data_IF_358005967293
#
_entry.id   IF_358005967293
#
_cell.length_a   1.000
_cell.length_b   1.000
_cell.length_c   1.000
_cell.angle_alpha   90.00
_cell.angle_beta   90.00
_cell.angle_gamma   90.00
#
_symmetry.space_group_name_H-M   'P 1'
#
loop_
_entity.id
_entity.type
_entity.pdbx_description
1 polymer ?
#
# COMPACT_ATOMS: atom_id res chain seq x y z
N UNK A 1 -13.55 4.20 4.48
CA UNK A 1 -13.45 3.96 6.10
C UNK A 1 -13.02 1.99 6.33
N UNK A 2 -13.02 1.51 5.51
CA UNK A 2 -12.55 0.40 5.48
C UNK A 2 -11.07 -0.06 5.14
N UNK A 3 -10.55 0.52 5.05
CA UNK A 3 -9.03 0.70 5.01
C UNK A 3 -8.60 1.05 6.22
N UNK A 4 -8.69 1.55 7.17
CA UNK A 4 -8.54 1.68 8.79
C UNK A 4 -8.71 0.31 9.41
N UNK A 5 -9.74 -0.17 9.34
CA UNK A 5 -10.43 -1.12 10.12
C UNK A 5 -9.32 -2.35 9.21
N UNK A 6 -9.13 -2.32 8.09
CA UNK A 6 -8.27 -3.79 7.61
C UNK A 6 -6.55 -3.52 7.94
N UNK A 7 -6.22 -2.40 8.15
CA UNK A 7 -4.86 -1.85 8.73
C UNK A 7 -4.72 -2.08 10.57
N UNK A 8 -5.54 -1.58 11.34
CA UNK A 8 -5.79 -1.72 12.54
C UNK A 8 -5.75 -3.56 12.83
N UNK A 9 -6.83 -4.17 11.75
CA UNK A 9 -6.41 -5.33 11.93
C UNK A 9 -5.15 -6.39 11.90
N UNK A 10 -4.51 -6.06 10.56
CA UNK A 10 -3.73 -6.58 10.79
C UNK A 10 -2.07 -5.84 11.59
N UNK A 11 -2.25 -4.42 12.43
CA UNK A 11 -1.18 -4.54 13.12
C UNK A 11 -1.47 -4.70 14.71
N UNK A 12 -2.56 -5.11 14.74
CA UNK A 12 -3.19 -5.80 16.03
C UNK A 12 -2.46 -7.27 16.12
N UNK A 13 -2.89 -8.16 14.68
CA UNK A 13 -2.48 -9.47 14.59
C UNK A 13 -1.18 -9.69 14.64
N UNK A 14 -0.02 -9.07 14.14
CA UNK A 14 0.88 -8.89 14.40
C UNK A 14 1.80 -8.51 16.12
N UNK A 15 2.31 -10.10 16.72
CA UNK A 15 2.60 -10.33 17.66
C UNK A 15 3.99 -9.80 17.97
N UNK A 16 4.04 -9.03 19.26
CA UNK A 16 5.21 -8.20 19.74
C UNK A 16 6.57 -8.58 19.41
N UNK A 17 7.00 -10.11 18.83
CA UNK A 17 8.11 -10.64 18.77
C UNK A 17 8.21 -10.16 16.75
N UNK A 18 8.84 -8.97 16.10
CA UNK A 18 9.99 -9.73 15.30
C UNK A 18 9.21 -9.92 13.70
N UNK A 19 8.19 -8.49 13.42
CA UNK A 19 7.93 -8.80 12.31
C UNK A 19 8.04 -7.44 11.51
N UNK A 20 9.46 -7.09 11.03
CA UNK A 20 9.37 -5.76 10.15
C UNK A 20 8.86 -5.08 9.07
N UNK A 21 7.25 -5.94 8.95
CA UNK A 21 6.06 -4.77 7.95
C UNK A 21 5.43 -4.14 9.25
N UNK A 22 5.02 -4.33 10.31
CA UNK A 22 4.60 -3.44 11.32
C UNK A 22 4.90 -1.82 11.05
N UNK A 23 6.03 -1.95 10.84
CA UNK A 23 6.90 -0.66 10.87
C UNK A 23 7.23 -0.33 9.81
N UNK A 24 7.33 -0.61 8.54
CA UNK A 24 7.16 -0.52 7.32
C UNK A 24 5.31 -0.29 7.00
N UNK A 25 4.55 -0.54 7.19
CA UNK A 25 3.41 -0.32 7.10
C UNK A 25 3.06 1.35 7.72
N UNK A 26 3.28 1.42 9.20
CA UNK A 26 3.28 2.77 9.97
C UNK A 26 4.60 3.79 9.21
N UNK A 27 5.41 3.40 8.76
CA UNK A 27 5.79 4.67 7.68
C UNK A 27 5.41 4.68 6.39
N UNK A 28 4.90 3.91 6.38
CA UNK A 28 3.84 4.49 4.92
C UNK A 28 2.44 5.17 4.98
N UNK A 29 2.01 4.58 6.41
CA UNK A 29 0.54 4.93 6.95
C UNK A 29 1.01 7.01 6.95
N UNK A 30 2.42 7.04 7.47
CA UNK A 30 2.66 8.43 7.72
C UNK A 30 2.36 9.16 6.05
N UNK A 31 2.36 8.18 5.19
CA UNK A 31 2.40 8.95 4.16
C UNK A 31 0.93 9.27 3.49
N UNK A 32 0.41 7.48 3.40
CA UNK A 32 -1.01 8.04 3.36
C UNK A 32 -1.31 6.18 3.64
N UNK A 33 -3.00 6.02 3.97
CA UNK A 33 -3.96 5.27 3.87
C UNK A 33 -3.67 4.07 2.83
N UNK A 34 -3.47 4.70 1.53
CA UNK A 34 -3.25 3.60 0.42
C UNK A 34 -2.11 3.35 0.17
N UNK A 35 -1.01 4.21 0.72
CA UNK A 35 0.15 3.57 0.69
C UNK A 35 0.52 2.12 1.36
N UNK A 36 -0.04 2.65 2.99
CA UNK A 36 -0.10 1.37 4.24
C UNK A 36 -0.61 0.19 3.81
N UNK A 37 -1.59 0.32 3.05
CA UNK A 37 -2.40 -1.07 2.25
C UNK A 37 -1.64 -1.44 1.20
N UNK A 38 -1.29 -0.65 0.54
CA UNK A 38 -0.42 -1.08 -1.11
C UNK A 38 0.76 -1.86 -0.28
N UNK A 39 1.50 -1.14 0.66
CA UNK A 39 2.62 -1.87 1.50
C UNK A 39 2.47 -3.57 1.78
N UNK A 40 1.60 -3.67 2.51
CA UNK A 40 0.96 -5.10 2.91
C UNK A 40 0.59 -5.68 1.84
N UNK A 41 -0.07 -5.48 0.94
CA UNK A 41 -0.59 -5.90 -0.63
C UNK A 41 1.09 -6.29 -1.18
N UNK A 42 1.72 -5.53 -1.29
CA UNK A 42 2.94 -5.86 -2.13
C UNK A 42 3.89 -6.81 -1.13
N UNK A 43 3.88 -7.03 -0.07
CA UNK A 43 4.55 -7.81 0.82
C UNK A 43 3.82 -9.22 0.67
N UNK A 44 2.67 -9.68 0.70
CA UNK A 44 1.97 -10.55 0.43
C UNK A 44 2.14 -10.98 -1.13
N UNK A 45 2.14 -10.10 -1.84
CA UNK A 45 2.41 -10.47 -3.40
C UNK A 45 3.74 -10.85 -3.41
N UNK A 46 4.66 -10.78 -2.91
CA UNK A 46 6.27 -11.23 -3.09
C UNK A 46 6.21 -12.66 -2.03
N UNK A 47 5.30 -12.53 -1.13
CA UNK A 47 5.23 -13.86 -0.45
C UNK A 47 4.24 -15.13 -1.08
N UNK A 48 3.73 -14.50 -2.15
CA UNK A 48 2.74 -15.53 -3.25
C UNK A 48 2.86 -17.09 -3.54
N UNK A 49 4.13 -17.35 -3.60
CA UNK A 49 4.99 -18.86 -3.88
C UNK A 49 4.54 -19.34 -2.58
N UNK A 50 4.48 -18.56 -1.08
CA UNK A 50 4.50 -19.02 0.29
C UNK A 50 2.53 -19.56 0.66
N UNK A 51 2.34 -18.73 -0.14
CA UNK A 51 0.65 -18.35 0.37
C UNK A 51 0.01 -19.46 -0.46
N UNK A 52 -0.65 -21.00 -0.06
CA UNK A 52 -1.52 -21.42 -0.61
C UNK A 52 -2.45 -21.13 -2.00
N UNK A 53 -3.59 -19.67 -1.26
CA UNK A 53 -4.08 -19.23 -2.37
C UNK A 53 -4.14 -17.65 -2.22
N UNK A 54 -3.87 -16.96 -3.49
CA UNK A 54 -4.29 -15.83 -3.54
C UNK A 54 -5.48 -15.61 -3.99
N UNK A 55 -6.17 -14.29 -3.25
CA UNK A 55 -7.36 -14.20 -3.46
C UNK A 55 -7.37 -13.04 -4.80
N UNK A 56 -7.82 -12.87 -5.80
CA UNK A 56 -8.17 -12.35 -6.78
C UNK A 56 -8.60 -10.75 -6.89
N UNK A 57 -9.47 -10.36 -5.54
CA UNK A 57 -9.34 -9.19 -5.35
C UNK A 57 -8.50 -9.10 -4.60
N UNK A 58 -7.25 -9.35 -4.14
CA UNK A 58 -6.25 -9.01 -3.42
C UNK A 58 -5.48 -8.30 -4.73
N UNK A 59 -5.09 -9.30 -5.72
CA UNK A 59 -4.51 -8.48 -6.96
C UNK A 59 -5.48 -7.08 -7.43
N UNK A 60 -6.51 -7.32 -7.68
CA UNK A 60 -7.44 -6.21 -8.06
C UNK A 60 -7.21 -5.09 -7.46
N UNK A 61 -7.37 -5.23 -5.80
CA UNK A 61 -6.86 -3.75 -4.57
C UNK A 61 -6.02 -3.21 -4.90
N UNK A 62 -4.23 -4.51 -5.00
CA UNK A 62 -3.09 -4.02 -5.29
C UNK A 62 -3.02 -3.11 -6.25
N UNK A 63 -3.65 -3.50 -7.83
CA UNK A 63 -3.55 -3.03 -9.32
C UNK A 63 -4.19 -1.48 -9.24
N UNK A 64 -5.40 -1.81 -8.83
CA UNK A 64 -5.93 0.23 -8.22
C UNK A 64 -4.91 0.98 -7.79
N UNK A 65 -4.43 0.74 -6.59
CA UNK A 65 -3.90 1.09 -5.64
C UNK A 65 -2.71 1.41 -6.38
N UNK A 66 -1.64 0.56 -7.19
CA UNK A 66 -0.38 0.68 -7.93
C UNK A 66 -0.66 1.93 -9.00
N UNK A 67 -2.11 1.94 -9.62
CA UNK A 67 -2.86 3.30 -10.87
C UNK A 67 -3.07 4.50 -9.90
N UNK A 68 -3.31 4.54 -8.91
CA UNK A 68 -3.84 5.99 -8.01
C UNK A 68 -2.39 6.37 -7.69
N UNK A 69 -1.46 5.48 -7.51
CA UNK A 69 0.05 6.22 -7.28
C UNK A 69 1.10 6.58 -7.92
N UNK A 70 0.41 5.74 -9.25
CA UNK A 70 1.18 6.53 -10.65
C UNK A 70 0.79 8.15 -10.92
N UNK A 71 -0.66 7.53 -10.86
CA UNK A 71 -1.44 9.22 -11.08
C UNK A 71 -0.95 10.34 -9.95
N UNK A 72 -0.70 10.23 -8.59
CA UNK A 72 -0.61 11.36 -7.69
C UNK A 72 0.84 11.11 -7.80
N UNK A 73 1.78 10.36 -8.26
CA UNK A 73 3.15 10.71 -8.60
C UNK A 73 3.24 11.85 -10.10
N UNK A 74 2.63 11.58 -10.98
CA UNK A 74 2.56 12.15 -12.36
C UNK A 74 1.96 13.71 -12.23
N UNK A 75 0.91 13.96 -11.45
CA UNK A 75 0.21 15.24 -10.72
C UNK A 75 1.09 16.08 -10.55
N UNK A 76 2.39 15.59 -10.29
CA UNK A 76 3.68 16.68 -9.80
C UNK A 76 3.86 17.19 -10.83
N UNK A 77 4.39 16.31 -12.08
CA UNK A 77 4.90 16.69 -13.71
C UNK A 77 4.02 17.54 -14.41
N UNK A 78 2.92 17.73 -14.01
CA UNK A 78 1.94 18.59 -14.77
C UNK A 78 1.94 20.01 -14.87
N UNK A 79 2.38 20.60 -13.41
CA UNK A 79 2.56 22.05 -13.13
C UNK A 79 4.06 22.40 -13.64
N UNK A 80 4.93 22.23 -14.37
CA UNK A 80 5.85 23.01 -14.52
C UNK A 80 5.94 23.59 -16.32
N UNK A 81 4.13 22.96 -17.08
CA UNK A 81 4.43 23.58 -17.91
C UNK A 81 3.99 24.86 -18.16
N UNK A 82 3.85 25.85 -17.72
CA UNK A 82 3.01 26.98 -17.51
C UNK A 82 3.94 28.71 -17.41
N UNK A 83 4.89 28.26 -17.32
CA UNK A 83 5.89 29.35 -16.94
C UNK A 83 7.28 29.50 -18.15
N UNK A 84 7.28 29.62 -19.36
CA UNK A 84 8.08 30.30 -20.11
C UNK A 84 7.24 31.46 -20.91
N UNK A 85 7.81 31.96 -20.95
CA UNK A 85 7.32 33.37 -21.35
C UNK A 85 7.69 33.25 -22.94
#
# INVERSE_FOLDING_TARGET
MDKVVFLADKIQWDQPSTSPLRDAILLCLDKSLDAAALCYLNYLWERRNDLAVIHPWMQEARNELLAMDKENSSGLTGLKKGLSD
#
